data_IF_928547464904
#
_entry.id   IF_928547464904
#
_cell.length_a   1.000
_cell.length_b   1.000
_cell.length_c   1.000
_cell.angle_alpha   90.00
_cell.angle_beta   90.00
_cell.angle_gamma   90.00
#
_symmetry.space_group_name_H-M   'P 1'
#
loop_
_entity.id
_entity.type
_entity.pdbx_description
1 polymer ?
#
# COMPACT_ATOMS: atom_id res chain seq x y z
N UNK A 1 -50.27 6.84 21.54
CA UNK A 1 -49.08 6.44 21.79
C UNK A 1 -47.73 6.58 20.79
N UNK A 2 -47.32 7.68 20.40
CA UNK A 2 -46.04 7.78 19.70
C UNK A 2 -45.47 6.87 19.91
N UNK A 3 -44.26 6.37 18.81
CA UNK A 3 -43.57 5.26 18.71
C UNK A 3 -42.54 6.38 19.35
N UNK A 4 -41.50 5.54 20.24
CA UNK A 4 -40.62 6.34 20.83
C UNK A 4 -39.30 6.29 19.96
N UNK A 5 -38.85 7.26 19.65
CA UNK A 5 -37.49 7.54 18.70
C UNK A 5 -36.53 6.95 19.63
N UNK A 6 -36.17 5.64 18.99
CA UNK A 6 -34.93 5.37 19.65
C UNK A 6 -33.72 6.36 19.58
N UNK A 7 -33.58 7.20 20.16
CA UNK A 7 -32.01 7.98 19.85
C UNK A 7 -30.90 7.04 19.50
N UNK A 8 -30.40 6.83 18.26
CA UNK A 8 -29.05 6.36 17.99
C UNK A 8 -28.07 6.41 18.67
N UNK A 9 -27.11 6.20 19.64
CA UNK A 9 -25.91 6.74 20.27
C UNK A 9 -25.32 6.47 18.92
N UNK A 10 -24.32 7.60 19.15
CA UNK A 10 -22.76 7.66 18.43
C UNK A 10 -23.10 7.22 16.64
N UNK A 11 -23.97 7.16 16.43
CA UNK A 11 -24.03 7.15 14.55
C UNK A 11 -22.74 6.95 14.00
N UNK A 12 -21.51 7.59 14.47
CA UNK A 12 -20.31 7.37 13.46
C UNK A 12 -19.00 7.24 14.32
N UNK A 13 -18.34 6.86 14.08
CA UNK A 13 -16.79 6.55 14.96
C UNK A 13 -16.39 8.22 14.35
N UNK A 14 -15.67 8.69 15.69
CA UNK A 14 -15.35 9.79 15.80
C UNK A 14 -13.77 10.22 14.42
N UNK A 15 -14.13 11.12 13.68
CA UNK A 15 -13.66 11.43 12.79
C UNK A 15 -12.17 11.97 12.77
N UNK A 16 -11.37 10.96 12.67
CA UNK A 16 -10.04 10.87 12.43
C UNK A 16 -9.22 11.66 11.42
N UNK A 17 -9.99 11.59 10.05
CA UNK A 17 -9.47 12.45 9.44
C UNK A 17 -9.19 14.15 9.37
N UNK A 18 -10.48 15.16 10.01
CA UNK A 18 -10.60 16.57 10.70
C UNK A 18 -9.10 16.71 11.26
N UNK A 19 -8.28 15.56 11.79
CA UNK A 19 -7.16 15.80 12.82
C UNK A 19 -5.95 15.80 12.23
N UNK A 20 -6.19 15.64 10.41
CA UNK A 20 -4.46 14.94 10.08
C UNK A 20 -4.75 15.79 8.55
N UNK A 21 -5.83 16.17 8.21
CA UNK A 21 -6.06 17.48 7.05
C UNK A 21 -5.20 17.15 5.93
N UNK A 22 -5.52 16.06 5.32
CA UNK A 22 -4.69 15.47 4.03
C UNK A 22 -5.14 16.03 2.57
N UNK A 23 -6.24 16.74 2.46
CA UNK A 23 -6.36 17.25 1.15
C UNK A 23 -6.37 18.47 1.37
N UNK A 24 -5.42 19.27 0.64
CA UNK A 24 -4.37 20.49 0.42
C UNK A 24 -5.64 21.69 -0.50
N UNK A 25 -6.58 20.94 -0.41
CA UNK A 25 -7.67 21.39 -1.75
C UNK A 25 -9.14 21.93 -0.95
N UNK A 26 -9.28 22.59 -0.59
CA UNK A 26 -10.71 23.42 -0.18
C UNK A 26 -12.13 23.41 -1.02
N UNK A 27 -11.92 23.05 -2.12
CA UNK A 27 -12.61 22.39 -3.35
C UNK A 27 -12.03 21.67 -4.41
N UNK A 28 -12.07 20.68 -4.00
CA UNK A 28 -12.00 19.46 -4.96
C UNK A 28 -11.96 19.09 -6.07
N UNK A 29 -13.39 19.59 -6.11
CA UNK A 29 -14.88 19.35 -7.26
C UNK A 29 -14.08 20.46 -8.28
N UNK A 30 -13.99 21.48 -8.18
CA UNK A 30 -13.05 22.35 -8.96
C UNK A 30 -11.60 21.97 -9.69
N UNK A 31 -11.07 21.53 -8.50
CA UNK A 31 -9.72 21.03 -8.79
C UNK A 31 -9.53 19.79 -10.07
N UNK A 32 -10.71 18.86 -9.61
CA UNK A 32 -10.55 17.69 -10.71
C UNK A 32 -11.29 18.25 -11.72
N UNK A 33 -12.23 19.26 -12.27
CA UNK A 33 -13.21 19.81 -13.59
C UNK A 33 -11.70 20.65 -13.84
N UNK A 34 -10.71 20.80 -13.52
CA UNK A 34 -9.69 21.87 -14.03
C UNK A 34 -8.76 20.39 -14.68
N UNK A 35 -8.78 19.36 -14.45
CA UNK A 35 -7.50 18.58 -14.88
C UNK A 35 -8.22 17.46 -15.72
N UNK A 36 -7.38 16.94 -16.95
CA UNK A 36 -7.20 15.96 -17.87
C UNK A 36 -8.24 15.09 -17.33
N UNK A 37 -9.38 14.46 -18.30
CA UNK A 37 -9.66 13.28 -18.22
C UNK A 37 -8.85 11.68 -17.80
N UNK A 38 -9.24 11.08 -17.24
CA UNK A 38 -8.70 9.86 -16.89
C UNK A 38 -8.96 8.91 -17.89
N UNK A 39 -7.37 8.81 -18.65
CA UNK A 39 -7.28 7.89 -19.82
C UNK A 39 -6.80 6.23 -19.52
N UNK A 40 -8.39 5.34 -19.75
CA UNK A 40 -8.54 4.02 -19.35
C UNK A 40 -7.25 3.35 -20.65
N UNK A 41 -7.41 3.60 -21.97
CA UNK A 41 -6.53 2.36 -22.86
C UNK A 41 -5.20 3.20 -22.78
N UNK A 42 -4.73 2.96 -21.41
CA UNK A 42 -3.25 3.17 -21.12
C UNK A 42 -2.77 1.69 -20.70
N UNK A 43 -1.86 1.09 -21.84
CA UNK A 43 -1.30 0.17 -21.75
C UNK A 43 0.57 0.31 -21.08
N UNK A 44 0.77 -0.96 -20.65
CA UNK A 44 2.10 -1.26 -20.36
C UNK A 44 3.13 -0.82 -21.25
N UNK A 45 3.75 0.34 -21.38
CA UNK A 45 5.06 0.73 -22.52
C UNK A 45 6.04 0.96 -22.04
N UNK A 46 7.09 -0.15 -22.00
CA UNK A 46 8.63 0.24 -21.51
C UNK A 46 8.96 0.80 -22.30
N UNK A 47 10.20 2.18 -21.80
CA UNK A 47 11.16 2.69 -22.23
C UNK A 47 12.17 2.25 -22.66
N UNK A 48 13.07 2.52 -23.35
CA UNK A 48 14.77 2.79 -22.82
C UNK A 48 14.79 3.10 -21.30
N UNK A 49 16.22 2.31 -20.37
CA UNK A 49 16.37 3.13 -19.50
C UNK A 49 16.93 4.64 -20.11
N UNK A 50 16.82 5.64 -18.87
CA UNK A 50 17.54 6.76 -18.86
C UNK A 50 18.24 7.19 -19.59
N UNK A 51 19.22 6.28 -19.58
CA UNK A 51 20.60 6.10 -20.00
C UNK A 51 20.88 4.85 -20.64
N UNK A 52 21.05 4.58 -21.79
CA UNK A 52 21.51 3.18 -22.24
C UNK A 52 22.88 3.33 -22.48
N UNK A 53 23.62 4.28 -22.12
CA UNK A 53 25.10 4.57 -22.59
C UNK A 53 25.87 4.34 -21.39
N UNK A 54 25.11 4.46 -20.14
CA UNK A 54 25.51 4.20 -18.90
C UNK A 54 27.03 3.20 -19.07
N UNK A 55 27.59 3.52 -18.13
CA UNK A 55 29.02 2.37 -17.73
C UNK A 55 29.13 2.74 -16.27
N UNK A 56 29.90 1.23 -15.32
CA UNK A 56 30.34 1.40 -14.11
C UNK A 56 31.23 2.79 -14.10
N UNK A 57 30.78 3.37 -12.90
CA UNK A 57 31.89 4.70 -13.15
C UNK A 57 31.37 5.82 -13.32
N UNK A 58 30.09 5.89 -14.16
CA UNK A 58 29.43 7.11 -14.96
C UNK A 58 28.88 7.55 -13.69
N UNK A 59 28.10 7.48 -12.58
CA UNK A 59 27.76 8.19 -11.53
C UNK A 59 26.14 8.18 -12.00
N UNK A 60 25.62 9.59 -11.84
CA UNK A 60 24.08 10.13 -11.65
C UNK A 60 24.27 10.44 -13.09
N UNK A 61 23.07 10.38 -14.24
CA UNK A 61 23.15 11.02 -15.76
C UNK A 61 22.45 12.40 -15.74
N UNK A 62 22.62 13.35 -14.18
CA UNK A 62 22.81 14.62 -14.57
C UNK A 62 23.32 14.77 -13.18
N UNK A 63 23.85 16.31 -12.69
CA UNK A 63 24.02 17.17 -11.64
C UNK A 63 23.08 18.20 -11.42
N UNK A 64 21.76 17.89 -12.13
CA UNK A 64 21.11 19.23 -11.15
C UNK A 64 20.92 19.16 -9.53
N UNK A 65 20.90 18.13 -9.28
CA UNK A 65 20.63 17.87 -7.62
C UNK A 65 21.67 19.05 -6.78
N UNK A 66 23.32 19.25 -7.46
CA UNK A 66 24.12 19.78 -6.94
C UNK A 66 24.09 21.44 -6.50
N UNK A 67 22.97 21.83 -7.68
CA UNK A 67 22.50 23.01 -7.89
C UNK A 67 21.43 23.57 -6.26
N UNK A 68 21.26 22.41 -5.56
CA UNK A 68 20.29 22.28 -4.41
C UNK A 68 20.74 22.04 -2.82
N UNK A 69 20.90 23.12 -1.92
CA UNK A 69 21.56 22.42 -0.54
C UNK A 69 20.73 21.17 -0.13
N UNK A 70 21.48 20.38 0.46
CA UNK A 70 20.57 19.06 1.27
C UNK A 70 20.13 19.95 2.56
N UNK A 71 18.63 19.67 2.74
CA UNK A 71 18.14 19.96 4.10
C UNK A 71 18.21 18.80 4.90
N UNK A 72 18.73 19.28 5.98
CA UNK A 72 18.61 17.92 7.43
C UNK A 72 17.35 18.79 8.37
N UNK A 73 16.49 17.64 8.73
CA UNK A 73 15.38 17.50 9.02
C UNK A 73 15.37 16.97 10.39
N UNK A 74 15.37 17.12 11.47
CA UNK A 74 14.75 16.07 12.89
C UNK A 74 13.96 15.59 13.17
N UNK A 75 13.19 14.54 12.86
CA UNK A 75 11.96 14.19 13.28
C UNK A 75 11.15 14.10 14.50
N UNK A 76 12.34 14.33 15.81
CA UNK A 76 12.02 14.72 17.09
C UNK A 76 12.49 15.99 17.60
N UNK A 77 13.29 17.03 16.63
CA UNK A 77 13.33 18.14 16.76
C UNK A 77 11.83 18.80 18.08
N UNK A 78 12.72 20.07 19.00
CA UNK A 78 11.36 20.22 20.22
C UNK A 78 10.15 21.11 19.27
N UNK A 79 9.34 20.85 19.60
CA UNK A 79 8.06 21.48 19.23
C UNK A 79 7.36 20.72 17.63
N UNK A 80 8.11 20.17 17.09
CA UNK A 80 7.71 19.09 15.85
C UNK A 80 6.82 18.14 15.78
N UNK A 81 5.25 18.52 15.63
CA UNK A 81 4.27 17.41 15.77
C UNK A 81 4.17 16.16 14.69
N UNK A 82 3.91 15.39 15.26
CA UNK A 82 3.72 14.09 14.83
C UNK A 82 3.13 13.94 13.30
N UNK A 83 2.40 15.17 13.15
CA UNK A 83 1.51 14.88 11.52
C UNK A 83 2.74 15.13 10.61
N UNK A 84 3.44 16.21 10.91
CA UNK A 84 4.33 16.50 10.07
C UNK A 84 5.52 15.57 9.41
N UNK A 85 6.13 14.64 10.55
CA UNK A 85 6.84 13.22 10.25
C UNK A 85 5.52 12.25 8.93
N UNK A 86 4.85 11.87 9.83
CA UNK A 86 3.63 11.33 8.66
C UNK A 86 3.36 12.14 6.96
N UNK A 87 3.16 13.52 6.77
CA UNK A 87 2.84 13.95 6.36
C UNK A 87 4.47 13.73 4.87
N UNK A 88 5.76 14.08 5.36
CA UNK A 88 6.77 13.59 4.89
C UNK A 88 6.93 12.11 4.52
N UNK A 89 6.83 11.55 5.40
CA UNK A 89 7.15 9.91 5.05
C UNK A 89 6.33 9.58 3.90
N UNK A 90 5.09 9.83 3.79
CA UNK A 90 4.28 9.12 2.81
C UNK A 90 4.32 9.93 1.62
N UNK A 91 4.79 10.92 1.47
CA UNK A 91 5.14 11.65 0.62
C UNK A 91 6.52 11.35 0.12
N UNK A 92 7.59 11.07 0.46
CA UNK A 92 8.95 10.79 -0.05
C UNK A 92 8.86 9.04 -0.09
N UNK A 93 7.79 8.26 0.25
CA UNK A 93 8.27 6.66 0.08
C UNK A 93 7.11 6.18 -0.44
N UNK A 94 7.34 6.52 -2.16
CA UNK A 94 6.12 6.05 -2.98
C UNK A 94 7.06 5.59 -4.59
N UNK A 95 6.36 5.19 -4.83
CA UNK A 95 4.48 4.17 -4.83
C UNK A 95 4.79 3.48 -3.70
N UNK A 96 3.50 3.40 -2.73
CA UNK A 96 3.06 2.66 -2.07
C UNK A 96 2.04 1.68 -2.52
N UNK A 97 2.04 0.65 -2.56
CA UNK A 97 0.90 -0.90 -2.88
C UNK A 97 0.27 -0.17 -1.70
N UNK A 98 -1.24 -0.83 -2.49
CA UNK A 98 -2.73 -0.71 -1.51
C UNK A 98 -3.24 -2.32 -1.31
N UNK A 99 -2.90 -2.54 -0.32
CA UNK A 99 -3.75 -4.20 0.00
C UNK A 99 -5.02 -3.93 0.73
N UNK A 100 -5.80 -4.27 0.26
CA UNK A 100 -7.24 -4.04 0.05
C UNK A 100 -7.52 -5.21 1.09
N UNK A 101 -7.90 -5.35 2.83
CA UNK A 101 -8.03 -6.21 3.45
C UNK A 101 -9.08 -6.38 3.65
N UNK A 102 -9.19 -7.82 3.58
CA UNK A 102 -10.96 -8.50 4.11
C UNK A 102 -10.48 -9.27 5.09
N UNK A 103 -11.44 -9.25 6.40
CA UNK A 103 -11.45 -9.82 7.30
C UNK A 103 -12.67 -10.47 7.85
N UNK A 104 -12.85 -11.21 8.77
CA UNK A 104 -14.22 -11.38 9.51
C UNK A 104 -13.89 -11.09 10.77
N UNK A 105 -15.44 -10.94 10.95
CA UNK A 105 -15.54 -11.37 13.36
C UNK A 105 -15.35 -11.94 13.52
N UNK A 106 -14.90 -12.45 14.62
CA UNK A 106 -14.65 -13.78 15.56
C UNK A 106 -16.11 -14.53 15.82
N UNK A 107 -16.93 -14.09 15.65
CA UNK A 107 -18.51 -14.72 15.55
C UNK A 107 -18.78 -15.15 14.40
N UNK A 108 -17.84 -14.62 13.32
CA UNK A 108 -18.99 -14.61 12.22
C UNK A 108 -19.83 -13.73 11.93
N UNK A 109 -20.36 -12.98 12.18
CA UNK A 109 -21.21 -12.17 11.86
C UNK A 109 -21.03 -10.65 11.27
N UNK A 110 -19.71 -10.26 10.94
CA UNK A 110 -19.22 -9.25 10.43
C UNK A 110 -18.07 -9.53 9.19
N UNK A 111 -18.47 -9.11 8.31
CA UNK A 111 -17.18 -9.02 7.39
C UNK A 111 -17.65 -7.47 7.30
N UNK A 112 -15.40 -7.74 7.02
CA UNK A 112 -15.15 -6.07 7.16
C UNK A 112 -13.92 -6.02 5.62
N UNK A 113 -13.99 -4.34 5.30
CA UNK A 113 -12.77 -4.33 4.43
C UNK A 113 -12.42 -3.07 4.14
N UNK A 114 -10.98 -3.22 4.82
CA UNK A 114 -10.29 -1.71 4.28
C UNK A 114 -9.00 -1.38 3.51
N UNK A 115 -8.35 -0.29 2.90
CA UNK A 115 -7.59 0.00 2.38
C UNK A 115 -6.32 0.08 3.14
N UNK A 116 -5.44 -0.55 3.11
CA UNK A 116 -3.88 -0.02 3.61
C UNK A 116 -2.71 0.13 2.90
N UNK A 117 -1.79 0.73 2.61
CA UNK A 117 -0.98 1.96 2.09
C UNK A 117 0.53 0.81 2.94
N UNK A 118 0.03 0.80 4.24
CA UNK A 118 1.51 0.73 4.69
C UNK A 118 1.54 -1.35 4.88
N UNK A 119 2.06 -1.28 3.24
CA UNK A 119 1.94 -2.71 3.23
C UNK A 119 3.08 -3.35 2.02
N UNK A 120 3.54 -4.29 2.01
CA UNK A 120 4.83 -4.64 1.11
C UNK A 120 4.49 -6.77 1.28
N UNK A 121 5.73 -7.08 0.32
CA UNK A 121 6.00 -8.53 0.28
C UNK A 121 7.35 -8.49 1.39
N UNK A 122 7.21 -9.38 1.87
CA UNK A 122 8.89 -9.62 3.14
C UNK A 122 9.80 -10.69 2.05
N UNK A 123 9.00 -11.77 2.45
CA UNK A 123 10.05 -13.50 2.15
C UNK A 123 9.11 -14.25 1.25
N UNK A 124 10.25 -14.67 0.03
CA UNK A 124 9.04 -15.96 -0.93
C UNK A 124 9.40 -17.50 -0.25
N UNK A 125 10.03 -17.53 1.15
CA UNK A 125 10.11 -18.86 1.52
C UNK A 125 10.22 -18.72 3.61
N UNK A 126 9.42 -18.87 4.04
CA UNK A 126 8.02 -18.60 3.44
C UNK A 126 7.35 -17.58 2.98
N UNK A 127 6.25 -17.59 2.12
CA UNK A 127 6.08 -16.56 1.66
C UNK A 127 5.10 -15.50 2.11
N UNK A 128 5.79 -14.67 2.94
CA UNK A 128 5.35 -13.85 3.53
C UNK A 128 4.88 -12.51 3.66
N UNK A 129 3.74 -11.74 3.64
CA UNK A 129 3.59 -9.80 3.60
C UNK A 129 3.60 -9.25 4.71
N UNK A 130 3.77 -7.64 4.85
CA UNK A 130 3.59 -7.48 6.44
C UNK A 130 2.73 -6.26 5.71
N UNK A 131 1.68 -5.98 7.08
CA UNK A 131 0.90 -4.70 7.27
C UNK A 131 1.12 -4.09 8.56
N UNK A 132 0.97 -2.73 8.35
CA UNK A 132 1.67 -2.11 9.62
C UNK A 132 0.06 -1.20 9.43
N UNK A 133 -0.66 -1.85 10.89
CA UNK A 133 -2.07 -1.44 11.25
C UNK A 133 -1.73 0.41 11.84
N UNK A 134 -1.96 1.46 11.52
CA UNK A 134 -1.41 2.34 12.28
C UNK A 134 -2.43 3.14 12.39
N UNK A 135 -2.13 3.29 14.07
CA UNK A 135 -3.48 4.08 15.35
C UNK A 135 -3.08 3.12 17.02
N UNK A 136 -3.31 4.43 17.51
CA UNK A 136 -3.38 4.01 19.32
C UNK A 136 -4.88 3.21 19.45
N UNK A 137 -5.41 3.13 18.42
CA UNK A 137 -6.72 2.12 19.07
C UNK A 137 -6.96 1.23 17.52
N UNK A 138 -6.72 -0.19 17.85
CA UNK A 138 -6.96 -0.91 17.29
C UNK A 138 -8.00 -0.83 16.08
N UNK A 139 -7.89 -1.05 14.65
CA UNK A 139 -9.05 -0.73 14.32
C UNK A 139 -9.75 -2.74 13.75
N UNK A 140 -11.47 -2.60 13.19
CA UNK A 140 -11.60 -3.63 12.79
C UNK A 140 -10.96 -4.57 12.35
N UNK A 141 -10.21 -4.47 11.16
CA UNK A 141 -9.16 -5.32 10.51
C UNK A 141 -8.05 -5.72 11.45
N UNK A 142 -7.95 -5.16 12.02
CA UNK A 142 -6.60 -5.60 13.23
C UNK A 142 -6.92 -6.15 14.20
N UNK A 143 -8.46 -6.11 15.02
CA UNK A 143 -8.91 -7.25 16.25
C UNK A 143 -9.47 -8.01 15.31
N UNK A 144 -9.90 -8.61 14.12
CA UNK A 144 -10.36 -9.59 13.66
C UNK A 144 -9.18 -10.40 13.16
N UNK A 145 -7.90 -9.81 12.31
CA UNK A 145 -6.79 -10.96 12.22
C UNK A 145 -6.38 -10.85 13.13
N UNK A 146 -6.08 -10.47 14.46
CA UNK A 146 -6.07 -10.93 15.52
C UNK A 146 -6.86 -12.11 16.67
N UNK A 147 -7.37 -11.84 15.85
CA UNK A 147 -8.72 -12.78 17.10
C UNK A 147 -9.03 -14.01 16.03
N UNK A 148 -9.07 -13.97 15.11
CA UNK A 148 -9.24 -15.38 13.94
C UNK A 148 -8.02 -15.78 13.39
N UNK A 149 -6.89 -15.13 12.91
CA UNK A 149 -5.86 -15.47 12.42
C UNK A 149 -5.66 -15.48 11.06
N UNK A 150 -7.03 -14.84 10.34
CA UNK A 150 -6.77 -15.17 8.91
C UNK A 150 -7.30 -13.58 8.30
N UNK A 151 -7.09 -13.55 7.19
CA UNK A 151 -7.41 -12.65 6.68
C UNK A 151 -7.27 -13.03 4.62
N UNK A 152 -7.75 -12.01 4.03
CA UNK A 152 -7.26 -11.78 2.65
C UNK A 152 -7.03 -10.02 2.24
N UNK A 153 -5.81 -10.50 1.41
CA UNK A 153 -5.52 -9.04 0.44
C UNK A 153 -5.88 -8.87 -0.61
N UNK A 154 -6.79 -8.18 -1.34
CA UNK A 154 -7.04 -7.95 -2.89
C UNK A 154 -6.02 -7.06 -3.32
N UNK A 155 -5.36 -6.98 -4.58
CA UNK A 155 -4.50 -5.79 -5.16
C UNK A 155 -5.84 -4.76 -6.05
N UNK A 156 -5.85 -3.40 -5.67
CA UNK A 156 -6.56 -2.58 -6.15
C UNK A 156 -6.28 -2.00 -7.39
N UNK A 157 -6.88 -2.41 -8.46
CA UNK A 157 -6.66 -2.01 -9.55
C UNK A 157 -7.89 -0.60 -9.87
N UNK A 158 -7.15 0.56 -10.90
CA UNK A 158 -7.75 1.81 -11.35
C UNK A 158 -9.21 1.38 -11.86
N UNK A 159 -9.67 0.23 -12.24
CA UNK A 159 -11.50 0.10 -12.59
C UNK A 159 -12.52 0.26 -11.35
N UNK A 160 -11.53 -0.11 -10.08
CA UNK A 160 -12.50 -0.17 -9.03
C UNK A 160 -12.03 0.52 -7.69
N UNK A 161 -11.16 1.63 -8.11
CA UNK A 161 -10.57 2.26 -6.96
C UNK A 161 -11.33 3.67 -5.92
N UNK A 162 -12.87 3.78 -6.90
CA UNK A 162 -13.15 4.70 -5.95
C UNK A 162 -14.36 3.86 -5.11
N UNK A 163 -14.42 2.75 -5.21
CA UNK A 163 -15.02 1.59 -3.99
C UNK A 163 -13.94 1.11 -3.59
N UNK A 164 -12.99 0.73 -3.68
CA UNK A 164 -11.77 0.69 -2.77
C UNK A 164 -11.22 1.54 -1.48
N UNK A 165 -11.50 2.75 -2.02
CA UNK A 165 -11.34 3.74 -0.91
C UNK A 165 -12.60 4.25 -0.41
N UNK A 166 -14.06 4.06 -0.98
CA UNK A 166 -15.03 3.97 -0.17
C UNK A 166 -15.26 3.26 1.01
N UNK A 167 -14.33 1.87 1.53
CA UNK A 167 -13.96 1.72 2.31
C UNK A 167 -13.06 2.09 3.37
N UNK A 168 -12.26 3.06 3.25
CA UNK A 168 -11.64 3.99 4.25
C UNK A 168 -12.78 4.51 4.90
N UNK A 169 -13.71 4.65 5.22
CA UNK A 169 -14.77 4.87 5.20
C UNK A 169 -14.72 4.89 7.21
N UNK A 170 -15.30 5.21 8.31
CA UNK A 170 -15.00 5.25 9.70
C UNK A 170 -16.49 4.70 9.61
N UNK A 171 -16.97 3.50 9.50
CA UNK A 171 -18.07 2.38 9.99
C UNK A 171 -18.11 2.35 11.29
N UNK A 172 -19.34 2.35 11.62
CA UNK A 172 -19.25 1.34 13.19
C UNK A 172 -18.96 0.15 12.80
N UNK A 173 -18.55 -0.67 14.36
CA UNK A 173 -18.27 -2.08 14.01
C UNK A 173 -19.49 -3.25 13.75
N UNK A 174 -20.05 -2.80 13.09
CA UNK A 174 -21.77 -3.71 12.79
C UNK A 174 -22.05 -3.54 12.02
N UNK A 175 -21.32 -3.05 10.62
CA UNK A 175 -21.20 -2.07 9.79
C UNK A 175 -20.14 -2.54 9.02
N UNK A 176 -20.86 -3.42 7.60
CA UNK A 176 -19.70 -4.14 6.69
C UNK A 176 -19.39 -2.84 5.70
N UNK A 177 -18.72 -2.61 5.14
CA UNK A 177 -18.09 -1.24 4.31
C UNK A 177 -18.09 -2.48 2.75
N UNK A 178 -18.24 -3.38 2.63
CA UNK A 178 -19.04 -4.23 1.47
C UNK A 178 -19.91 -3.86 0.90
N UNK A 179 -21.22 -3.95 1.88
CA UNK A 179 -22.59 -3.13 1.22
C UNK A 179 -22.06 -1.88 0.99
N UNK A 180 -21.35 -1.03 1.50
CA UNK A 180 -21.12 0.15 0.96
C UNK A 180 -20.36 0.56 -0.14
N UNK A 181 -19.44 -0.05 -0.63
CA UNK A 181 -18.71 0.07 -1.43
C UNK A 181 -18.97 -0.48 -2.40
N UNK A 182 -19.94 -1.59 -2.45
CA UNK A 182 -20.47 -2.20 -3.74
C UNK A 182 -19.71 -3.13 -4.64
N UNK A 183 -18.19 -3.33 -4.14
CA UNK A 183 -17.46 -4.38 -4.01
C UNK A 183 -18.41 -5.92 -3.98
N UNK A 184 -17.96 -6.92 -4.45
CA UNK A 184 -18.25 -8.27 -4.21
C UNK A 184 -17.35 -9.35 -3.85
N UNK A 185 -17.57 -9.65 -2.56
CA UNK A 185 -17.42 -10.53 -1.51
C UNK A 185 -17.31 -12.28 -2.13
N UNK A 186 -15.94 -12.72 -2.55
CA UNK A 186 -16.00 -14.42 -3.46
C UNK A 186 -15.18 -14.81 -2.41
N UNK A 187 -15.91 -16.02 -2.01
CA UNK A 187 -15.44 -17.03 -0.97
C UNK A 187 -14.16 -17.31 -1.49
N UNK A 188 -13.36 -17.64 -0.38
CA UNK A 188 -12.10 -18.00 -0.41
C UNK A 188 -12.08 -19.56 0.06
N UNK A 189 -11.26 -20.32 -0.55
CA UNK A 189 -10.75 -21.51 -0.42
C UNK A 189 -10.40 -22.45 0.96
N UNK A 190 -9.04 -21.79 1.41
CA UNK A 190 -8.42 -22.10 2.87
C UNK A 190 -8.92 -21.39 3.68
N UNK A 191 -9.11 -19.63 4.11
CA UNK A 191 -9.60 -19.52 5.02
C UNK A 191 -10.65 -18.51 5.27
N UNK A 192 -11.54 -18.12 6.23
CA UNK A 192 -13.06 -17.94 5.98
C UNK A 192 -13.35 -16.16 5.39
N UNK A 193 -12.26 -15.39 5.51
CA UNK A 193 -12.08 -14.01 4.89
C UNK A 193 -12.63 -13.88 3.64
N UNK A 194 -13.46 -13.34 2.95
CA UNK A 194 -13.86 -13.50 1.39
C UNK A 194 -12.54 -12.75 0.47
N UNK A 195 -11.99 -12.85 -0.70
CA UNK A 195 -11.64 -12.34 -0.97
C UNK A 195 -12.25 -11.23 -2.25
N UNK A 196 -11.72 -10.00 -2.88
CA UNK A 196 -12.17 -9.25 -3.50
C UNK A 196 -12.59 -9.58 -5.33
N UNK A 197 -13.98 -10.04 -5.51
CA UNK A 197 -13.84 -10.62 -6.55
C UNK A 197 -13.67 -9.78 -8.22
N UNK A 198 -13.48 -8.27 -8.03
CA UNK A 198 -13.00 -7.25 -9.40
C UNK A 198 -11.27 -7.51 -9.13
N UNK A 199 -10.81 -8.02 -8.17
CA UNK A 199 -9.62 -7.88 -8.19
C UNK A 199 -8.54 -9.11 -8.93
N UNK A 200 -7.77 -8.89 -10.02
CA UNK A 200 -7.25 -9.93 -10.65
C UNK A 200 -5.78 -10.83 -9.91
N UNK A 201 -5.74 -9.92 -8.94
CA UNK A 201 -4.47 -11.25 -8.09
C UNK A 201 -5.15 -10.49 -6.39
N UNK A 202 -5.35 -12.24 -5.81
CA UNK A 202 -5.48 -11.87 -4.06
C UNK A 202 -4.97 -13.00 -3.81
N UNK A 203 -4.81 -12.73 -2.17
CA UNK A 203 -3.81 -13.16 -1.42
C UNK A 203 -4.77 -14.10 -0.18
N UNK A 204 -5.06 -15.48 -0.07
CA UNK A 204 -5.52 -15.68 1.29
C UNK A 204 -4.48 -15.80 2.71
N UNK A 205 -4.48 -15.62 3.37
CA UNK A 205 -3.15 -15.11 4.64
C UNK A 205 -3.63 -15.91 5.27
N UNK A 206 -2.69 -16.40 6.45
CA UNK A 206 -2.61 -16.59 8.05
C UNK A 206 -1.73 -15.96 9.23
N UNK A 207 -2.09 -15.39 9.89
CA UNK A 207 -1.26 -14.87 10.50
C UNK A 207 -0.12 -15.60 11.06
N UNK A 208 0.89 -15.01 10.57
CA UNK A 208 2.25 -15.51 11.68
C UNK A 208 2.66 -14.77 12.49
N UNK A 209 3.12 -13.81 12.53
CA UNK A 209 3.72 -13.06 13.88
C UNK A 209 2.92 -11.48 13.47
N UNK A 210 3.40 -10.71 14.96
CA UNK A 210 3.25 -9.27 14.91
C UNK A 210 4.11 -8.51 15.85
N UNK A 211 4.17 -7.62 15.92
CA UNK A 211 5.47 -6.52 16.84
C UNK A 211 4.62 -4.89 16.72
N UNK A 212 4.06 -4.76 18.33
CA UNK A 212 3.51 -3.21 18.22
C UNK A 212 4.35 -2.22 18.54
N UNK A 213 4.27 -1.14 17.75
CA UNK A 213 5.28 -0.08 17.54
C UNK A 213 4.86 0.43 19.03
N UNK A 214 5.56 0.63 19.83
CA UNK A 214 4.97 2.09 21.27
C UNK A 214 6.02 3.22 20.78
N UNK A 215 5.29 4.47 20.98
CA UNK A 215 5.81 5.50 21.04
C UNK A 215 6.27 5.92 22.52
N UNK A 216 7.90 6.03 22.29
CA UNK A 216 8.82 6.66 23.73
C UNK A 216 8.17 7.94 23.99
N UNK A 217 7.78 8.55 23.23
CA UNK A 217 6.85 10.09 23.92
C UNK A 217 5.48 9.81 24.56
N UNK A 218 5.14 9.48 23.93
CA UNK A 218 3.43 9.15 24.45
C UNK A 218 3.51 8.11 25.44
N UNK A 219 4.12 6.51 25.43
CA UNK A 219 4.14 5.67 26.40
C UNK A 219 3.03 4.86 25.82
N UNK A 220 2.48 5.01 24.39
CA UNK A 220 1.62 3.98 24.38
C UNK A 220 1.07 3.35 22.71
N UNK A 221 0.90 2.22 22.60
CA UNK A 221 1.15 1.81 21.05
C UNK A 221 0.32 2.73 20.00
N UNK A 222 0.95 3.02 18.96
CA UNK A 222 0.70 4.37 17.86
C UNK A 222 0.78 3.42 16.33
N UNK A 223 1.25 2.06 16.31
CA UNK A 223 0.95 1.13 15.81
C UNK A 223 0.77 -0.53 15.75
N UNK A 224 0.88 -1.53 14.96
CA UNK A 224 0.63 -2.75 14.80
C UNK A 224 1.34 -3.32 13.83
N UNK A 225 2.62 -3.42 13.64
CA UNK A 225 3.09 -4.34 12.00
C UNK A 225 3.26 -6.00 12.41
N UNK A 226 2.13 -6.44 11.62
CA UNK A 226 1.62 -7.56 11.44
C UNK A 226 2.25 -8.25 10.16
N UNK A 227 3.09 -9.96 10.67
CA UNK A 227 3.21 -10.45 9.29
C UNK A 227 2.71 -11.59 9.21
N UNK A 228 2.31 -12.27 7.99
CA UNK A 228 1.38 -13.04 7.70
C UNK A 228 1.85 -13.72 6.61
N UNK A 229 1.42 -14.57 6.49
CA UNK A 229 1.77 -15.99 5.57
C UNK A 229 0.76 -16.36 4.31
N UNK A 230 1.11 -16.34 3.52
CA UNK A 230 0.08 -16.74 2.03
C UNK A 230 -0.14 -18.14 1.81
N UNK A 231 -1.12 -18.20 2.54
CA UNK A 231 -1.25 -19.81 2.24
C UNK A 231 -1.91 -20.69 0.78
N UNK A 232 -2.90 -19.42 -0.32
CA UNK A 232 -3.62 -19.57 -1.22
C UNK A 232 -2.90 -18.34 -2.25
N UNK A 233 -2.63 -18.62 -3.66
CA UNK A 233 -2.97 -17.20 -4.47
C UNK A 233 -4.32 -17.47 -5.57
N UNK A 234 -5.03 -16.29 -5.28
CA UNK A 234 -5.87 -16.24 -6.86
C UNK A 234 -5.14 -15.50 -7.67
N UNK A 235 -5.47 -16.00 -9.47
CA UNK A 235 -5.00 -15.02 -10.18
C UNK A 235 -5.98 -15.02 -11.13
N UNK A 236 -6.30 -13.83 -11.87
CA UNK A 236 -7.63 -13.98 -13.06
C UNK A 236 -6.82 -14.65 -14.45
N UNK A 237 -7.03 -15.61 -14.97
CA UNK A 237 -6.37 -16.56 -15.70
C UNK A 237 -6.06 -15.30 -16.81
N UNK A 238 -6.92 -14.41 -17.53
CA UNK A 238 -5.79 -13.67 -18.56
C UNK A 238 -4.58 -12.57 -18.10
N UNK A 239 -4.74 -12.96 -16.81
CA UNK A 239 -3.20 -11.94 -15.79
C UNK A 239 -2.21 -12.62 -15.77
N UNK A 240 -2.17 -13.97 -15.78
CA UNK A 240 -1.10 -14.41 -15.11
C UNK A 240 -0.41 -15.11 -16.94
N UNK A 241 0.85 -15.39 -16.61
CA UNK A 241 1.70 -15.95 -17.75
C UNK A 241 1.21 -17.53 -17.18
N UNK A 242 1.73 -18.36 -18.79
CA UNK A 242 1.62 -19.83 -18.81
C UNK A 242 1.90 -20.41 -17.83
N UNK A 243 3.28 -20.05 -17.42
CA UNK A 243 3.72 -20.66 -16.11
C UNK A 243 3.63 -20.86 -14.81
N UNK A 244 2.56 -19.59 -14.84
CA UNK A 244 1.57 -18.75 -13.53
C UNK A 244 2.84 -18.64 -12.51
N UNK A 245 3.99 -17.73 -12.93
CA UNK A 245 5.07 -16.89 -12.47
C UNK A 245 4.87 -15.89 -12.40
N UNK A 246 4.58 -15.08 -13.10
CA UNK A 246 4.95 -13.74 -13.36
C UNK A 246 3.20 -13.24 -13.74
N UNK A 247 2.74 -12.33 -13.05
CA UNK A 247 1.03 -11.38 -13.58
C UNK A 247 1.76 -10.18 -14.39
N UNK A 248 0.96 -10.34 -15.47
CA UNK A 248 0.71 -9.03 -16.65
C UNK A 248 0.21 -7.37 -15.55
N UNK A 249 1.07 -7.25 -15.69
CA UNK A 249 0.68 -5.19 -14.76
C UNK A 249 -0.38 -4.65 -15.60
N UNK A 250 -0.21 -4.80 -16.97
CA UNK A 250 -1.50 -3.96 -17.97
C UNK A 250 -2.91 -4.77 -17.82
N UNK A 251 -2.92 -5.90 -17.36
CA UNK A 251 -4.19 -6.81 -16.64
C UNK A 251 -4.57 -6.58 -15.44
N UNK A 252 -3.81 -6.72 -14.41
CA UNK A 252 -3.43 -6.19 -12.79
C UNK A 252 -3.72 -4.75 -12.58
N UNK A 253 -3.71 -3.88 -13.69
CA UNK A 253 -3.56 -2.34 -13.52
C UNK A 253 -3.66 -1.82 -12.37
N UNK A 254 -2.36 -1.70 -11.17
CA UNK A 254 -2.27 -1.95 -10.34
C UNK A 254 -2.42 -0.08 -9.96
N UNK A 255 -2.87 0.23 -8.56
CA UNK A 255 -2.82 1.19 -8.22
C UNK A 255 -2.49 1.21 -7.16
N UNK A 256 -1.16 2.57 -7.06
CA UNK A 256 -0.61 3.03 -6.21
C UNK A 256 -0.87 4.33 -5.28
N UNK A 257 -0.85 4.37 -4.04
CA UNK A 257 -0.99 5.51 -2.87
C UNK A 257 0.23 6.52 -2.46
N UNK A 258 0.00 7.81 -2.94
CA UNK A 258 1.35 8.80 -2.73
C UNK A 258 0.80 9.35 -1.25
N UNK A 259 1.65 10.58 -1.38
CA UNK A 259 1.18 11.33 -0.25
C UNK A 259 -0.23 12.61 -0.25
N UNK A 260 -0.54 12.87 0.81
CA UNK A 260 -2.06 13.14 0.62
C UNK A 260 -2.91 12.53 0.76
N UNK A 261 -4.55 12.35 -0.56
CA UNK A 261 -4.70 12.10 -1.09
C UNK A 261 -4.45 11.88 -2.80
N UNK A 262 -3.62 11.36 -3.05
CA UNK A 262 -2.88 11.01 -4.23
C UNK A 262 -2.86 9.55 -4.60
N UNK A 263 -3.35 9.47 -5.72
CA UNK A 263 -3.09 7.76 -6.66
C UNK A 263 -2.23 7.74 -7.52
N UNK A 264 -2.07 6.93 -8.16
CA UNK A 264 -1.18 6.96 -9.37
C UNK A 264 -1.57 5.28 -10.18
N UNK A 265 -1.09 4.95 -10.96
CA UNK A 265 -1.28 3.66 -11.82
C UNK A 265 0.42 3.19 -12.51
N UNK A 266 1.02 2.20 -12.38
CA UNK A 266 2.10 1.90 -12.98
C UNK A 266 2.19 1.45 -14.34
N UNK A 267 2.03 2.30 -15.36
CA UNK A 267 1.51 1.90 -16.76
C UNK A 267 3.30 2.47 -17.59
N UNK A 268 3.74 2.90 -17.43
CA UNK A 268 5.12 3.38 -17.83
C UNK A 268 5.82 2.79 -16.90
N UNK A 269 7.41 2.08 -17.18
CA UNK A 269 8.68 1.58 -17.03
C UNK A 269 9.71 1.57 -17.93
N UNK A 270 10.98 1.47 -17.50
CA UNK A 270 11.54 0.36 -18.61
C UNK A 270 12.61 -0.57 -17.67
N UNK A 271 12.88 -1.36 -18.25
CA UNK A 271 13.56 -2.86 -17.84
C UNK A 271 15.25 -2.49 -17.56
N UNK A 272 16.01 -2.82 -16.70
CA UNK A 272 17.30 -2.73 -16.21
C UNK A 272 17.67 -4.03 -15.84
N UNK A 273 18.37 -4.67 -16.46
CA UNK A 273 18.80 -5.82 -15.74
C UNK A 273 19.86 -5.64 -14.58
N UNK A 274 19.50 -6.46 -13.55
CA UNK A 274 20.66 -6.80 -12.56
C UNK A 274 22.28 -6.89 -13.01
N UNK A 275 22.99 -5.95 -13.04
CA UNK A 275 24.73 -6.20 -13.00
C UNK A 275 24.62 -7.69 -12.96
N UNK A 276 25.71 -8.46 -13.70
CA UNK A 276 26.06 -10.07 -13.75
C UNK A 276 27.17 -9.99 -12.02
N UNK A 277 27.58 -10.89 -11.50
CA UNK A 277 28.51 -10.95 -10.26
C UNK A 277 29.67 -10.74 -10.71
N UNK A 278 30.02 -9.25 -9.58
CA UNK A 278 31.33 -9.02 -9.34
C UNK A 278 32.84 -9.56 -10.06
N UNK A 279 33.00 -10.83 -10.28
CA UNK A 279 33.85 -11.39 -10.90
C UNK A 279 33.81 -11.09 -12.35
N UNK A 280 32.99 -10.72 -13.06
CA UNK A 280 33.04 -10.31 -14.25
C UNK A 280 33.54 -9.50 -14.83
N UNK A 281 33.82 -8.34 -13.99
CA UNK A 281 34.11 -7.22 -13.83
C UNK A 281 35.62 -6.90 -13.49
N UNK A 282 36.14 -8.00 -12.51
CA UNK A 282 37.57 -7.72 -12.14
C UNK A 282 38.55 -7.40 -12.96
N UNK A 283 37.96 -7.88 -14.39
CA UNK A 283 39.36 -7.38 -15.47
C UNK A 283 39.07 -6.18 -15.43
N UNK A 284 37.81 -5.17 -15.34
CA UNK A 284 37.48 -4.01 -16.37
C UNK A 284 39.16 -3.03 -15.83
N UNK A 285 39.05 -1.89 -15.94
CA UNK A 285 40.11 -0.91 -16.09
C UNK A 285 39.84 -0.38 -14.39
N UNK A 286 38.29 -0.04 -14.71
CA UNK A 286 37.26 1.03 -13.56
C UNK A 286 37.99 0.10 -12.16
N UNK A 287 37.60 -1.36 -12.09
CA UNK A 287 37.31 -2.16 -11.07
C UNK A 287 39.22 -2.40 -10.81
N UNK A 288 39.74 -2.48 -11.14
CA UNK A 288 41.38 -2.46 -11.39
C UNK A 288 41.76 -1.14 -10.43
N UNK A 289 41.36 -0.22 -10.85
CA UNK A 289 41.96 1.29 -10.65
C UNK A 289 41.48 1.30 -8.70
N UNK A 290 39.70 0.86 -8.70
CA UNK A 290 39.17 0.64 -7.17
C UNK A 290 40.35 -0.15 -6.56
N UNK A 291 40.63 -1.34 -6.92
CA UNK A 291 41.25 -2.63 -6.28
C UNK A 291 42.73 -2.05 -5.76
N UNK A 292 42.98 -1.50 -6.62
CA UNK A 292 44.67 -0.98 -6.44
C UNK A 292 44.76 0.35 -5.26
N UNK A 293 43.68 1.27 -5.66
CA UNK A 293 43.67 2.60 -4.41
C UNK A 293 44.04 1.94 -3.20
N UNK A 294 44.80 3.16 -2.45
CA UNK A 294 44.83 2.91 -0.85
C UNK A 294 43.33 3.37 -0.62
N UNK A 295 42.61 3.05 0.42
CA UNK A 295 41.33 3.16 1.50
C UNK A 295 41.89 4.55 2.07
#
# INVERSE_FOLDING_TARGET
>A
MAPAVVLFGAIEAPDKEALVDRNPHKNFAEVEASREDYIYDQHWKPSKTPNPKWRFGDGANNDEWKKHAMLTIDPNEIGRPSNLNYKLMISSTVPRPIALVSTVSMDGAVENIAPFSYFQAVCADPPLYSICFVGEVPNDSLRNVMDTKECCISVVSDSFIEAANATSINTPPHISEWSLSGLHPKQSKIVKPPHTAESAFSIELKYHSHQDIISPKKGVRTATLVLLEAVLFHVREDSIDKNRSTVDISKLRPVWRGGGITYGTSFQGFELPRPAAFRTLLDTKEVKEILTSPN
#
